data_IF_175678456190
#
_entry.id   IF_175678456190
#
_cell.length_a   1.000
_cell.length_b   1.000
_cell.length_c   1.000
_cell.angle_alpha   90.00
_cell.angle_beta   90.00
_cell.angle_gamma   90.00
#
_symmetry.space_group_name_H-M   'P 1'
#
loop_
_entity.id
_entity.type
_entity.pdbx_description
1 polymer ?
#
# COMPACT_ATOMS: atom_id res chain seq x y z
N UNK A 1 -13.40 -5.30 6.59
CA UNK A 1 -12.09 -4.25 7.54
C UNK A 1 -10.62 -4.12 7.24
N UNK A 2 -9.64 -3.02 6.81
CA UNK A 2 -8.77 -3.25 6.69
C UNK A 2 -7.95 -4.41 8.21
N UNK A 3 -7.78 -5.53 8.09
CA UNK A 3 -6.76 -6.35 9.13
C UNK A 3 -5.84 -6.00 8.57
N UNK A 4 -4.99 -6.16 7.87
CA UNK A 4 -3.97 -5.61 7.80
C UNK A 4 -2.94 -4.67 8.13
N UNK A 5 -3.80 -3.59 8.64
CA UNK A 5 -3.51 -2.55 9.26
C UNK A 5 -3.88 -2.49 10.69
N UNK A 6 -2.36 -2.25 11.64
CA UNK A 6 -2.62 -2.14 12.40
C UNK A 6 -3.75 -0.77 13.12
N UNK A 7 -4.63 -0.74 14.32
CA UNK A 7 -5.09 0.40 14.76
C UNK A 7 -4.78 1.58 14.89
N UNK A 8 -3.16 1.43 15.71
CA UNK A 8 -2.51 2.65 15.84
C UNK A 8 -1.91 3.34 14.83
N UNK A 9 -1.93 2.37 13.61
CA UNK A 9 -1.61 3.35 12.13
C UNK A 9 -2.76 4.06 11.29
N UNK A 10 -4.37 3.53 11.68
CA UNK A 10 -4.96 4.19 10.80
C UNK A 10 -5.39 5.41 10.49
N UNK A 11 -4.87 5.92 11.84
CA UNK A 11 -5.18 7.59 11.97
C UNK A 11 -4.18 8.18 11.11
N UNK A 12 -2.80 7.87 11.57
CA UNK A 12 -1.67 8.40 10.59
C UNK A 12 -2.11 8.26 8.68
N UNK A 13 -2.44 6.93 8.59
CA UNK A 13 -2.48 6.75 7.44
C UNK A 13 -4.01 7.24 6.26
N UNK A 14 -4.97 7.47 7.52
CA UNK A 14 -5.95 8.55 7.11
C UNK A 14 -5.46 9.73 6.62
N UNK A 15 -4.96 10.71 7.57
CA UNK A 15 -4.27 11.94 7.52
C UNK A 15 -3.13 11.88 6.30
N UNK A 16 -2.41 11.20 5.89
CA UNK A 16 -1.26 11.21 4.72
C UNK A 16 -2.44 11.00 3.35
N UNK A 17 -2.99 10.29 3.56
CA UNK A 17 -3.82 9.67 2.09
C UNK A 17 -4.46 11.56 1.77
N UNK A 18 -5.59 12.10 3.00
CA UNK A 18 -5.78 13.59 2.77
C UNK A 18 -4.93 14.70 2.50
N UNK A 19 -3.39 14.32 3.17
CA UNK A 19 -2.06 14.82 2.64
C UNK A 19 -1.60 14.87 1.27
N UNK A 20 -1.74 14.09 0.77
CA UNK A 20 -1.01 13.17 -0.76
C UNK A 20 -1.97 14.26 -1.74
N UNK A 21 -3.52 13.43 -1.47
CA UNK A 21 -4.75 13.90 -2.23
C UNK A 21 -4.70 15.25 -2.54
N UNK A 22 -4.48 15.96 -1.24
CA UNK A 22 -4.35 17.63 -1.34
C UNK A 22 -2.85 18.23 -2.45
N UNK A 23 -2.04 17.72 -1.95
CA UNK A 23 -0.31 18.20 -2.81
C UNK A 23 -1.01 17.51 -3.93
N UNK A 24 -1.13 16.56 -5.01
CA UNK A 24 -2.11 16.46 -5.96
C UNK A 24 -2.42 17.70 -6.68
N UNK A 25 -3.01 18.60 -6.35
CA UNK A 25 -3.52 19.73 -6.57
C UNK A 25 -2.63 20.78 -6.98
N UNK A 26 -1.71 21.12 -5.81
CA UNK A 26 -0.11 21.98 -6.23
C UNK A 26 0.58 21.14 -7.79
N UNK A 27 0.73 20.45 -7.45
CA UNK A 27 1.65 19.09 -8.41
C UNK A 27 0.94 19.32 -9.82
N UNK A 28 -0.81 19.28 -9.98
CA UNK A 28 -0.70 19.56 -11.03
C UNK A 28 -1.42 21.07 -11.91
N UNK A 29 -1.41 22.17 -10.97
CA UNK A 29 -0.85 23.65 -11.43
C UNK A 29 0.38 23.24 -12.12
N UNK A 30 1.41 22.82 -11.70
CA UNK A 30 2.59 22.86 -12.22
C UNK A 30 2.86 21.90 -13.69
N UNK A 31 2.27 21.18 -13.40
CA UNK A 31 1.82 19.97 -14.90
C UNK A 31 1.10 20.74 -15.86
N UNK A 32 0.24 21.71 -15.44
CA UNK A 32 -0.36 22.30 -16.71
C UNK A 32 0.36 23.68 -17.57
N UNK A 33 1.43 23.86 -15.96
CA UNK A 33 2.36 25.26 -17.05
C UNK A 33 3.03 24.55 -17.77
N UNK A 34 3.62 23.13 -17.41
CA UNK A 34 5.13 22.89 -18.03
C UNK A 34 4.63 22.19 -19.26
N UNK A 35 3.50 20.89 -19.27
CA UNK A 35 2.89 20.41 -20.21
C UNK A 35 2.02 20.73 -21.35
N UNK A 36 1.12 21.76 -20.48
CA UNK A 36 -0.03 22.03 -20.87
C UNK A 36 -1.03 21.24 -21.23
N UNK A 37 -1.16 20.57 -20.15
CA UNK A 37 -2.16 19.27 -20.17
C UNK A 37 -2.80 19.67 -18.91
N UNK A 38 -4.37 19.65 -18.52
CA UNK A 38 -4.95 19.54 -17.82
C UNK A 38 -4.93 17.87 -16.79
N UNK A 39 -4.93 17.50 -15.60
CA UNK A 39 -5.60 16.67 -14.65
C UNK A 39 -5.84 17.49 -12.93
N UNK A 40 -6.56 16.16 -12.98
CA UNK A 40 -7.55 16.57 -11.86
C UNK A 40 -8.31 16.32 -10.97
N UNK A 41 -7.74 15.78 -9.73
CA UNK A 41 -8.12 15.22 -8.21
C UNK A 41 -9.72 15.59 -8.62
N UNK A 42 -10.26 14.70 -8.37
CA UNK A 42 -11.70 14.39 -7.81
C UNK A 42 -12.17 13.43 -6.57
N UNK A 43 -13.35 13.77 -5.84
CA UNK A 43 -13.75 13.20 -4.89
C UNK A 43 -13.70 11.61 -5.30
N UNK A 44 -14.08 11.35 -6.69
CA UNK A 44 -13.80 9.83 -6.60
C UNK A 44 -12.61 9.60 -7.01
N UNK A 45 -11.42 9.62 -7.73
CA UNK A 45 -10.46 9.52 -7.66
C UNK A 45 -9.28 9.40 -6.35
N UNK A 46 -10.14 10.28 -5.51
CA UNK A 46 -9.59 9.82 -4.13
C UNK A 46 -10.44 8.89 -3.47
N UNK A 47 -11.52 8.17 -3.37
CA UNK A 47 -12.17 6.93 -3.48
C UNK A 47 -11.43 5.41 -4.48
N UNK A 48 -10.83 5.98 -4.82
CA UNK A 48 -10.20 4.87 -5.82
C UNK A 48 -8.72 5.06 -5.39
N UNK A 49 -8.20 6.30 -4.88
CA UNK A 49 -6.79 5.73 -4.15
C UNK A 49 -6.91 4.78 -2.95
N UNK A 50 -7.77 5.16 -2.00
CA UNK A 50 -7.96 4.72 -1.01
C UNK A 50 -8.34 3.20 -0.95
N UNK A 51 -8.94 2.76 -2.23
CA UNK A 51 -9.42 1.33 -2.91
C UNK A 51 -8.21 0.66 -3.13
N UNK A 52 -7.56 1.38 -3.65
CA UNK A 52 -6.22 1.34 -4.12
C UNK A 52 -5.22 0.64 -3.64
N UNK A 53 -4.50 2.05 -2.62
CA UNK A 53 -4.17 1.47 -0.78
C UNK A 53 -4.44 0.15 -0.27
N UNK A 54 -5.82 -0.25 -0.12
CA UNK A 54 -6.27 -1.01 0.24
C UNK A 54 -6.22 -2.97 0.13
N UNK A 55 -6.34 -2.44 -1.62
CA UNK A 55 -5.55 -3.65 -2.35
C UNK A 55 -4.45 -3.96 -2.57
N UNK A 56 -3.42 -3.45 -2.37
CA UNK A 56 -1.98 -3.24 -2.59
C UNK A 56 -1.59 -3.78 -0.91
N UNK A 57 -2.06 -3.32 -0.02
CA UNK A 57 -2.22 -3.92 1.49
C UNK A 57 -2.26 -5.19 1.74
N UNK A 58 -3.09 -5.80 1.21
CA UNK A 58 -3.83 -6.94 1.77
C UNK A 58 -2.96 -7.84 0.50
N UNK A 59 -2.44 -7.52 -0.57
CA UNK A 59 -1.52 -8.64 -2.00
C UNK A 59 -0.19 -8.62 -1.09
N UNK A 60 0.62 -7.54 -0.87
CA UNK A 60 2.12 -7.64 -0.16
C UNK A 60 2.15 -8.07 0.99
N UNK A 61 0.80 -8.01 1.74
CA UNK A 61 0.66 -8.75 2.87
C UNK A 61 0.60 -10.40 2.74
N UNK A 62 -0.15 -10.69 1.77
CA UNK A 62 -0.74 -12.62 1.52
C UNK A 62 0.85 -12.63 1.25
N UNK A 63 1.69 -11.80 0.31
CA UNK A 63 3.12 -12.10 -0.32
C UNK A 63 3.74 -12.68 0.62
N UNK A 64 3.84 -11.58 1.48
CA UNK A 64 4.96 -11.61 2.53
C UNK A 64 5.25 -12.63 3.72
N UNK A 65 3.77 -13.04 3.57
CA UNK A 65 3.28 -14.53 4.56
C UNK A 65 3.32 -15.45 4.44
N UNK A 66 3.47 -15.55 2.79
CA UNK A 66 3.72 -16.68 2.21
C UNK A 66 5.40 -17.16 1.77
N UNK A 67 6.01 -16.05 1.78
CA UNK A 67 7.46 -15.93 1.68
C UNK A 67 7.94 -16.46 3.18
N UNK A 68 7.46 -16.33 4.08
CA UNK A 68 7.72 -16.21 5.35
C UNK A 68 7.49 -17.85 5.63
N UNK A 69 6.54 -18.44 5.29
CA UNK A 69 6.09 -19.65 5.11
C UNK A 69 6.51 -20.44 5.01
N UNK A 70 6.92 -20.36 3.24
CA UNK A 70 8.19 -20.93 2.41
C UNK A 70 9.61 -20.96 3.34
N UNK A 71 9.82 -19.94 4.18
CA UNK A 71 11.06 -20.07 4.46
C UNK A 71 11.33 -21.22 5.82
N UNK A 72 10.67 -21.04 6.97
CA UNK A 72 9.88 -21.48 7.77
C UNK A 72 9.82 -23.28 7.29
N UNK A 73 8.46 -23.37 6.74
CA UNK A 73 9.63 -24.90 5.83
C UNK A 73 10.75 -25.62 5.25
N UNK A 74 11.02 -24.40 4.78
CA UNK A 74 12.67 -25.02 4.20
C UNK A 74 13.62 -25.19 5.67
N UNK A 75 13.79 -24.29 6.51
CA UNK A 75 14.56 -24.08 7.86
C UNK A 75 14.05 -26.04 8.22
N UNK A 76 12.82 -26.40 8.83
CA UNK A 76 11.91 -26.74 9.29
C UNK A 76 12.71 -28.30 8.68
N UNK A 77 12.92 -28.72 7.40
CA UNK A 77 12.66 -29.94 6.33
C UNK A 77 14.63 -30.01 6.79
N UNK A 78 15.73 -28.52 6.48
CA UNK A 78 16.58 -29.21 6.68
C UNK A 78 17.63 -29.04 8.06
N UNK A 79 16.46 -28.87 8.91
CA UNK A 79 16.87 -29.32 10.78
C UNK A 79 16.25 -30.82 10.53
N UNK A 80 15.07 -30.99 10.37
CA UNK A 80 15.25 -32.61 10.20
C UNK A 80 16.34 -33.75 9.42
N UNK A 81 16.60 -33.16 8.49
CA UNK A 81 17.31 -33.68 7.91
C UNK A 81 18.81 -34.07 8.66
N UNK A 82 19.66 -32.43 9.23
CA UNK A 82 20.37 -32.74 9.28
C UNK A 82 20.71 -33.96 11.46
N UNK A 83 19.15 -33.52 11.46
CA UNK A 83 19.02 -34.83 12.94
C UNK A 83 19.04 -36.02 12.52
N UNK A 84 19.09 -36.70 11.33
CA UNK A 84 18.99 -38.28 10.62
C UNK A 84 19.88 -38.84 10.42
#
# INVERSE_FOLDING_TARGET
>A
ELEELPPQYRKSVSLFMSHVHSTVNEVSEQYLQNERRYNYTTPKSFLEQISLYSKLLSEKTKNSQGMIGRLENGLTKLASCAAQ
#
